data_IF_688318501961
#
_entry.id   IF_688318501961
#
_cell.length_a   1.000
_cell.length_b   1.000
_cell.length_c   1.000
_cell.angle_alpha   90.00
_cell.angle_beta   90.00
_cell.angle_gamma   90.00
#
_symmetry.space_group_name_H-M   'P 1'
#
loop_
_entity.id
_entity.type
_entity.pdbx_description
1 polymer ?
#
# COMPACT_ATOMS: atom_id res chain seq x y z
N UNK A 1 5.27 1.47 -2.93
CA UNK A 1 4.16 1.97 -2.73
C UNK A 1 4.37 3.72 -2.89
N UNK A 2 3.63 4.56 -3.34
CA UNK A 2 3.86 5.67 -4.10
C UNK A 2 2.73 6.38 -3.33
N UNK A 3 3.51 7.67 -2.57
CA UNK A 3 2.56 8.22 -1.93
C UNK A 3 2.32 9.36 -2.98
N UNK A 4 1.24 9.98 -2.90
CA UNK A 4 0.67 11.45 -3.69
C UNK A 4 0.02 12.31 -2.89
N UNK A 5 0.25 13.70 -2.92
CA UNK A 5 0.18 14.60 -1.94
C UNK A 5 -0.95 15.18 -2.89
N UNK A 6 -2.22 15.76 -2.42
CA UNK A 6 -3.24 16.22 -3.69
C UNK A 6 -3.92 17.43 -2.31
N UNK A 7 -4.63 17.79 -2.69
CA UNK A 7 -5.64 18.94 -2.41
C UNK A 7 -7.10 18.64 -2.00
N UNK A 8 -7.58 18.82 -1.04
CA UNK A 8 -8.53 17.79 -0.01
C UNK A 8 -9.91 18.88 -0.57
N UNK A 9 -10.00 18.79 -2.00
CA UNK A 9 -11.36 19.08 -3.07
C UNK A 9 -11.84 17.85 -3.56
N UNK A 10 -13.08 18.73 -4.08
CA UNK A 10 -13.88 17.54 -5.14
C UNK A 10 -12.99 17.50 -6.51
N UNK A 11 -12.83 15.59 -6.64
CA UNK A 11 -11.86 15.88 -8.20
C UNK A 11 -10.30 15.54 -8.43
N UNK A 12 -9.90 16.29 -7.15
CA UNK A 12 -8.27 15.58 -6.55
C UNK A 12 -8.14 14.46 -6.66
N UNK A 13 -8.71 13.60 -6.25
CA UNK A 13 -8.52 12.14 -6.06
C UNK A 13 -8.60 11.74 -7.63
N UNK A 14 -9.23 11.87 -8.07
CA UNK A 14 -9.57 11.41 -9.55
C UNK A 14 -8.66 12.09 -10.70
N UNK A 15 -8.02 13.79 -9.82
CA UNK A 15 -6.65 14.02 -11.05
C UNK A 15 -5.67 13.03 -10.97
N UNK A 16 -5.60 12.61 -10.29
CA UNK A 16 -4.49 11.42 -9.67
C UNK A 16 -4.64 9.90 -10.54
N UNK A 17 -5.86 9.22 -10.74
CA UNK A 17 -6.43 8.58 -11.40
C UNK A 17 -6.63 8.39 -12.48
N UNK A 18 -6.96 9.59 -12.95
CA UNK A 18 -7.19 9.94 -14.48
C UNK A 18 -5.74 9.93 -15.37
N UNK A 19 -4.92 10.33 -14.75
CA UNK A 19 -3.04 10.10 -15.16
C UNK A 19 -3.05 8.46 -14.99
N UNK A 20 -3.16 7.48 -14.07
CA UNK A 20 -2.67 6.26 -14.31
C UNK A 20 -3.49 5.58 -15.18
N UNK A 21 -4.91 6.09 -15.57
CA UNK A 21 -5.47 5.19 -16.54
C UNK A 21 -5.00 6.01 -17.72
N UNK A 22 -4.59 6.97 -18.07
CA UNK A 22 -3.83 7.45 -19.05
C UNK A 22 -3.15 6.70 -19.50
N UNK A 23 -1.96 6.37 -18.36
CA UNK A 23 -0.72 5.53 -18.39
C UNK A 23 -0.84 4.01 -18.70
N UNK A 24 -2.22 3.37 -18.62
CA UNK A 24 -2.43 2.20 -18.53
C UNK A 24 -1.60 1.30 -17.05
N UNK A 25 -1.80 1.95 -16.07
CA UNK A 25 -1.43 1.70 -14.82
C UNK A 25 -2.53 1.57 -13.97
N UNK A 26 -2.24 0.13 -13.78
CA UNK A 26 -3.27 -0.85 -12.55
C UNK A 26 -3.17 -0.71 -11.01
N UNK A 27 -4.27 -0.23 -10.40
CA UNK A 27 -3.88 0.22 -9.45
C UNK A 27 -4.36 -1.19 -8.26
N UNK A 28 -3.78 -1.10 -7.21
CA UNK A 28 -4.02 -2.55 -6.18
C UNK A 28 -4.33 -2.17 -4.99
N UNK A 29 -3.79 -1.07 -4.98
CA UNK A 29 -4.75 -0.85 -3.51
C UNK A 29 -4.43 0.46 -3.29
N UNK A 30 -5.25 0.77 -2.62
CA UNK A 30 -5.47 2.78 -2.56
C UNK A 30 -5.84 2.91 -1.18
N UNK A 31 -5.09 3.77 -0.28
CA UNK A 31 -6.14 4.44 0.73
C UNK A 31 -5.44 5.96 0.33
N UNK A 32 -6.18 6.56 1.08
CA UNK A 32 -6.44 7.82 1.84
C UNK A 32 -6.60 8.30 3.15
N UNK A 33 -5.07 9.13 3.70
CA UNK A 33 -5.48 10.40 5.18
C UNK A 33 -5.86 12.03 4.46
N UNK A 34 -7.03 12.26 5.24
CA UNK A 34 -7.51 13.73 4.96
C UNK A 34 -6.33 14.25 6.48
N UNK A 35 -6.66 15.50 5.52
CA UNK A 35 -6.21 16.62 6.86
C UNK A 35 -7.45 18.27 6.01
N UNK A 36 -7.55 19.00 6.58
CA UNK A 36 -8.88 19.87 6.33
C UNK A 36 -7.66 21.39 4.90
N UNK A 37 -6.62 20.96 4.66
CA UNK A 37 -6.04 21.74 4.00
C UNK A 37 -5.84 21.06 2.48
N UNK A 38 -5.21 19.40 2.92
CA UNK A 38 -4.53 18.61 2.00
C UNK A 38 -4.97 17.14 2.35
N UNK A 39 -4.48 16.19 1.71
CA UNK A 39 -4.85 14.44 1.50
C UNK A 39 -3.12 14.08 1.10
N UNK A 40 -3.27 12.75 1.60
CA UNK A 40 -2.02 11.86 1.23
C UNK A 40 -3.01 10.77 0.55
N UNK A 41 -2.97 10.39 -1.00
CA UNK A 41 -3.41 9.25 -1.54
C UNK A 41 -1.80 8.14 -1.60
N UNK A 42 -1.72 6.81 -0.87
CA UNK A 42 -1.30 5.57 -1.01
C UNK A 42 -1.52 5.00 -1.97
N UNK A 43 -1.16 4.45 -2.58
CA UNK A 43 -1.32 3.70 -3.63
C UNK A 43 -0.07 2.59 -4.16
N UNK A 44 -1.01 1.47 -4.05
CA UNK A 44 0.13 0.54 -4.66
C UNK A 44 0.28 0.17 -6.30
N UNK A 45 0.57 0.21 -7.19
CA UNK A 45 0.41 -0.15 -8.50
C UNK A 45 1.02 -1.28 -9.47
N UNK A 46 0.99 -1.54 -10.43
CA UNK A 46 1.59 -2.60 -11.09
C UNK A 46 2.49 -2.51 -12.05
N UNK A 47 2.88 -0.59 -12.22
CA UNK A 47 3.88 -0.26 -12.84
C UNK A 47 4.48 1.22 -11.54
N UNK A 48 4.98 1.01 -10.54
CA UNK A 48 5.54 1.99 -9.95
C UNK A 48 6.49 3.23 -10.50
N UNK A 49 7.22 2.88 -11.52
CA UNK A 49 8.16 3.55 -12.04
C UNK A 49 7.85 4.68 -13.08
N UNK A 50 6.60 3.60 -14.19
CA UNK A 50 5.78 4.02 -14.61
C UNK A 50 4.73 5.16 -13.90
N UNK A 51 3.82 5.05 -12.83
CA UNK A 51 3.28 6.02 -11.83
C UNK A 51 3.81 7.05 -11.84
N UNK A 52 4.86 6.54 -10.96
CA UNK A 52 6.31 7.99 -10.90
C UNK A 52 6.13 8.86 -11.68
N UNK A 53 7.15 9.00 -12.69
CA UNK A 53 7.48 9.41 -13.98
C UNK A 53 6.17 10.17 -14.59
N UNK A 54 5.19 9.52 -14.74
CA UNK A 54 3.89 10.13 -15.09
C UNK A 54 3.26 11.65 -14.53
N UNK A 55 3.11 10.85 -12.90
CA UNK A 55 2.40 11.83 -12.18
C UNK A 55 3.40 13.46 -11.87
N UNK A 56 4.36 13.07 -11.60
CA UNK A 56 5.69 14.14 -11.24
C UNK A 56 5.69 14.66 -12.24
N UNK A 57 5.56 14.57 -13.81
CA UNK A 57 5.57 15.41 -15.29
C UNK A 57 4.37 15.93 -15.13
N UNK A 58 3.16 15.26 -14.49
CA UNK A 58 1.91 16.63 -14.34
C UNK A 58 1.65 17.27 -13.22
N UNK A 59 3.03 17.21 -12.54
CA UNK A 59 3.20 18.35 -11.64
C UNK A 59 3.04 17.69 -9.78
N UNK A 60 2.27 16.83 -10.04
CA UNK A 60 2.29 16.25 -8.58
C UNK A 60 3.42 15.66 -7.12
N UNK A 61 3.36 15.86 -6.45
CA UNK A 61 4.58 15.56 -5.66
C UNK A 61 4.21 14.09 -5.17
N UNK A 62 5.21 13.50 -5.16
CA UNK A 62 5.28 11.76 -4.65
C UNK A 62 6.63 11.66 -4.01
N UNK A 63 6.04 10.40 -3.84
CA UNK A 63 6.84 10.15 -2.71
C UNK A 63 6.85 8.47 -2.62
N UNK A 64 8.22 7.65 -3.02
CA UNK A 64 8.21 6.03 -3.22
C UNK A 64 8.55 5.58 -1.44
N UNK A 65 7.50 4.79 -0.72
CA UNK A 65 8.36 3.85 0.09
C UNK A 65 7.58 2.39 -0.07
N UNK A 66 9.49 1.73 0.72
CA UNK A 66 8.74 0.67 0.65
C UNK A 66 7.80 0.24 1.93
N UNK A 67 7.07 -0.96 1.71
CA UNK A 67 5.63 -1.25 2.43
C UNK A 67 5.79 -2.98 2.24
N UNK A 68 5.15 -3.20 2.97
CA UNK A 68 4.70 -5.18 3.26
C UNK A 68 3.62 -5.49 2.74
N UNK A 69 3.24 -6.38 2.40
CA UNK A 69 1.72 -6.88 1.59
C UNK A 69 2.50 -8.40 1.58
N UNK A 70 1.24 -8.34 3.18
CA UNK A 70 1.43 -9.95 3.39
C UNK A 70 -0.39 -10.42 3.01
N UNK A 71 -0.16 -11.86 2.75
CA UNK A 71 -0.81 -12.48 2.07
C UNK A 71 -1.49 -13.20 3.51
N UNK A 72 -2.83 -12.97 3.67
CA UNK A 72 -3.72 -13.77 4.91
C UNK A 72 -5.00 -14.59 4.43
N UNK A 73 -5.41 -15.59 4.74
CA UNK A 73 -6.93 -16.41 4.60
C UNK A 73 -7.38 -15.98 5.34
N UNK A 74 -8.63 -15.71 4.37
CA UNK A 74 -9.98 -14.43 4.88
C UNK A 74 -10.56 -15.73 6.25
N UNK A 75 -10.12 -15.48 7.22
CA UNK A 75 -10.41 -16.40 8.24
C UNK A 75 -10.73 -15.73 9.14
N UNK A 76 -11.37 -15.71 10.21
CA UNK A 76 -11.69 -15.08 11.60
C UNK A 76 -10.52 -14.98 12.61
N UNK A 77 -10.30 -13.82 12.75
CA UNK A 77 -8.50 -14.02 13.56
C UNK A 77 -7.12 -14.02 13.23
N UNK A 78 -7.20 -13.86 11.49
CA UNK A 78 -5.98 -13.94 10.95
C UNK A 78 -5.57 -12.64 10.93
N UNK A 79 -5.99 -11.99 10.64
CA UNK A 79 -5.56 -10.38 11.21
C UNK A 79 -4.91 -9.90 12.29
N UNK A 80 -5.57 -10.31 13.15
CA UNK A 80 -5.36 -9.98 14.58
C UNK A 80 -3.60 -11.09 14.98
N UNK A 81 -3.78 -11.90 14.61
CA UNK A 81 -2.58 -13.13 14.35
C UNK A 81 -1.60 -12.23 13.97
N UNK A 82 -1.28 -11.86 12.74
CA UNK A 82 -0.37 -11.21 12.14
C UNK A 82 0.01 -9.83 12.88
N UNK A 83 -0.98 -9.09 13.16
CA UNK A 83 -0.78 -8.03 14.65
C UNK A 83 -0.05 -8.40 15.78
N UNK A 84 -0.66 -9.51 16.25
CA UNK A 84 0.07 -10.10 17.29
C UNK A 84 1.58 -10.38 16.98
N UNK A 85 1.77 -10.98 16.10
CA UNK A 85 3.29 -11.62 15.73
C UNK A 85 4.28 -9.80 15.85
N UNK A 86 4.06 -9.14 14.85
CA UNK A 86 4.68 -8.25 15.14
C UNK A 86 4.68 -6.99 16.21
N UNK A 87 3.56 -6.94 17.30
CA UNK A 87 3.31 -6.44 18.73
C UNK A 87 4.39 -7.50 19.24
N UNK A 88 4.91 -8.59 19.33
CA UNK A 88 5.02 -9.51 20.33
C UNK A 88 7.11 -9.32 19.94
N UNK A 89 7.22 -9.14 18.29
CA UNK A 89 8.66 -8.40 18.16
C UNK A 89 8.61 -7.30 18.15
N UNK A 90 8.03 -6.09 18.96
CA UNK A 90 7.70 -4.40 19.23
C UNK A 90 8.43 -4.14 17.59
N UNK A 91 7.40 -4.36 16.75
CA UNK A 91 7.24 -4.15 15.83
C UNK A 91 6.09 -3.09 15.43
N UNK A 92 5.76 -1.27 15.58
CA UNK A 92 5.31 -0.72 15.39
C UNK A 92 4.73 -0.93 13.68
N UNK A 93 2.98 -1.00 13.29
CA UNK A 93 2.63 -0.92 11.99
C UNK A 93 1.92 0.54 12.22
N UNK A 94 2.68 1.66 11.35
CA UNK A 94 2.78 3.07 11.31
C UNK A 94 1.07 2.99 10.55
N UNK A 95 0.86 2.17 9.56
CA UNK A 95 -0.54 2.20 8.90
C UNK A 95 -0.72 1.17 8.42
N UNK A 96 -2.00 0.63 8.28
CA UNK A 96 -2.24 -0.76 6.80
C UNK A 96 -3.47 -0.10 6.22
N UNK A 97 -3.68 -0.86 5.26
CA UNK A 97 -4.50 -1.27 4.17
C UNK A 97 -4.55 -2.22 3.36
N UNK A 98 -5.70 -2.52 2.90
CA UNK A 98 -5.87 -3.75 1.94
C UNK A 98 -5.86 -3.65 0.45
N UNK A 99 -5.53 -4.55 -0.28
CA UNK A 99 -5.69 -4.26 -1.97
C UNK A 99 -7.06 -4.33 -2.43
N UNK A 100 -7.58 -4.23 -3.10
CA UNK A 100 -8.41 -4.31 -4.52
C UNK A 100 -8.95 -5.58 -3.89
N UNK A 101 -9.91 -6.39 -4.31
CA UNK A 101 -10.38 -7.60 -4.56
C UNK A 101 -9.41 -8.48 -5.57
N UNK A 102 -8.82 -9.34 -5.00
CA UNK A 102 -8.05 -10.42 -5.94
C UNK A 102 -8.92 -11.40 -6.36
N UNK A 103 -10.09 -11.90 -7.27
CA UNK A 103 -10.23 -12.93 -7.85
C UNK A 103 -10.01 -14.05 -7.63
N UNK A 104 -10.51 -15.06 -6.79
CA UNK A 104 -9.78 -16.43 -6.61
C UNK A 104 -8.68 -16.80 -5.97
N UNK A 105 -8.12 -15.49 -5.14
CA UNK A 105 -6.79 -15.00 -4.76
C UNK A 105 -6.78 -14.69 -3.02
N UNK A 106 -6.32 -15.14 -1.91
CA UNK A 106 -6.35 -14.49 -0.84
C UNK A 106 -6.25 -13.06 -0.44
N UNK A 107 -6.99 -12.26 0.24
CA UNK A 107 -6.73 -10.67 0.70
C UNK A 107 -5.13 -10.77 1.11
N UNK A 108 -4.77 -9.42 0.87
CA UNK A 108 -3.58 -8.96 1.01
C UNK A 108 -3.33 -8.08 1.84
N UNK A 109 -3.10 -7.84 3.32
CA UNK A 109 -2.64 -6.29 3.36
C UNK A 109 -1.24 -5.65 3.39
N UNK A 110 -1.49 -4.15 3.35
CA UNK A 110 0.01 -3.56 2.95
C UNK A 110 -0.20 -3.02 4.40
N UNK A 111 0.96 -3.19 4.87
CA UNK A 111 1.09 -2.45 5.72
C UNK A 111 2.89 -1.69 5.75
N UNK A 112 2.83 -0.39 6.31
CA UNK A 112 4.30 0.46 6.57
C UNK A 112 4.90 0.41 8.47
N UNK A 113 5.78 -0.10 8.20
CA UNK A 113 6.77 0.01 9.61
C UNK A 113 8.28 0.93 9.21
N UNK A 114 8.55 1.37 10.41
CA UNK A 114 9.82 1.96 10.34
C UNK A 114 10.83 1.21 10.21
N UNK A 115 10.81 -0.16 10.89
CA UNK A 115 11.71 -1.51 10.74
C UNK A 115 11.57 -2.17 9.64
N UNK A 116 11.40 -1.89 8.51
CA UNK A 116 11.08 -3.18 7.48
C UNK A 116 11.79 -4.54 7.27
N UNK A 117 13.27 -4.41 7.30
CA UNK A 117 13.69 -5.82 7.19
C UNK A 117 13.45 -6.44 8.33
N UNK A 118 12.95 -6.28 9.71
CA UNK A 118 13.00 -7.01 11.03
C UNK A 118 11.43 -7.51 11.17
N UNK A 119 10.72 -6.62 10.34
CA UNK A 119 9.49 -7.15 10.19
C UNK A 119 9.15 -8.04 9.07
N UNK A 120 9.53 -8.20 7.96
CA UNK A 120 9.98 -9.14 6.97
C UNK A 120 10.08 -10.14 7.70
N UNK A 121 11.59 -10.26 8.54
CA UNK A 121 12.25 -11.95 8.90
C UNK A 121 11.00 -12.29 9.82
N UNK A 122 10.91 -11.29 10.88
CA UNK A 122 9.28 -12.17 11.81
C UNK A 122 8.07 -12.62 11.53
N UNK A 123 8.16 -11.71 10.68
CA UNK A 123 6.36 -12.40 9.67
C UNK A 123 7.07 -13.86 9.09
N UNK A 124 8.22 -13.92 8.11
CA UNK A 124 8.75 -15.08 7.45
C UNK A 124 8.87 -16.44 8.02
N UNK A 125 9.40 -16.17 9.65
CA UNK A 125 9.55 -16.84 10.51
C UNK A 125 8.40 -17.68 11.09
N UNK A 126 7.28 -17.00 11.37
CA UNK A 126 6.01 -17.40 11.92
C UNK A 126 4.98 -17.93 10.48
N UNK A 127 5.74 -18.07 9.26
CA UNK A 127 5.26 -18.48 7.73
C UNK A 127 4.09 -17.88 7.36
N UNK A 128 4.30 -16.02 8.11
CA UNK A 128 3.18 -15.80 6.74
C UNK A 128 3.91 -15.56 5.55
N UNK A 129 2.59 -15.12 4.37
CA UNK A 129 3.16 -15.50 3.02
C UNK A 129 2.89 -13.68 3.15
N UNK A 130 4.27 -13.46 2.42
CA UNK A 130 4.55 -12.08 2.01
C UNK A 130 4.30 -12.13 0.36
N UNK A 131 4.26 -10.69 -0.11
CA UNK A 131 4.01 -10.55 -1.45
C UNK A 131 5.10 -10.10 -2.11
N UNK A 132 5.42 -10.62 -3.12
CA UNK A 132 6.86 -10.29 -3.74
C UNK A 132 6.64 -9.14 -4.62
N UNK A 133 7.41 -7.67 -5.18
CA UNK A 133 6.92 -7.25 -6.32
C UNK A 133 6.76 -7.32 -7.31
N UNK A 134 7.11 -8.90 -8.03
CA UNK A 134 6.62 -9.19 -9.50
C UNK A 134 4.95 -9.36 -9.02
N UNK A 135 4.58 -9.92 -7.85
CA UNK A 135 3.34 -10.51 -7.80
C UNK A 135 2.19 -9.91 -7.61
N UNK A 136 2.78 -8.05 -7.40
CA UNK A 136 1.98 -6.79 -7.34
C UNK A 136 1.49 -7.05 -8.65
#
# INVERSE_FOLDING_TARGET
QISVFVENQPGSMMNVTSVLTEEHVNIRAISTFDSPEFGIMRLVVDDPVRAKESLTKRGFVTRVTEVIGAELKDEKGNLNQMLKILADGQINVNYIYSFVIREGKAPVMVFHTDDFERAEMVLRAADVKLVEEEEL
#
